data_IF_776527309174
#
_entry.id   IF_776527309174
#
_cell.length_a   1.000
_cell.length_b   1.000
_cell.length_c   1.000
_cell.angle_alpha   90.00
_cell.angle_beta   90.00
_cell.angle_gamma   90.00
#
_symmetry.space_group_name_H-M   'P 1'
#
loop_
_entity.id
_entity.type
_entity.pdbx_description
1 polymer ?
#
# COMPACT_ATOMS: atom_id res chain seq x y z
N UNK A 1 3.41 34.74 10.49
CA UNK A 1 1.57 35.15 10.51
C UNK A 1 1.38 33.35 9.82
N UNK A 2 0.31 32.84 10.45
CA UNK A 2 0.59 31.30 9.82
C UNK A 2 -0.28 31.29 8.75
N UNK A 3 0.18 30.25 7.66
CA UNK A 3 -0.21 29.54 6.18
C UNK A 3 0.32 28.73 6.39
N UNK A 4 0.05 27.36 6.66
CA UNK A 4 -1.42 26.68 6.90
C UNK A 4 -0.67 25.30 6.49
N UNK A 5 -1.46 24.27 7.40
CA UNK A 5 -1.20 23.09 7.26
C UNK A 5 -2.17 22.45 6.91
N UNK A 6 -2.02 21.93 5.51
CA UNK A 6 -2.96 21.41 4.73
C UNK A 6 -3.37 20.48 5.16
N UNK A 7 -5.17 19.83 5.23
CA UNK A 7 -4.86 18.81 6.05
C UNK A 7 -4.87 17.20 4.83
N UNK A 8 -4.71 16.40 5.40
CA UNK A 8 -4.77 15.00 4.42
C UNK A 8 -5.93 14.55 3.77
N UNK A 9 -5.49 14.81 2.21
CA UNK A 9 -6.88 14.40 1.46
C UNK A 9 -6.44 14.39 0.02
N UNK A 10 -4.80 14.13 -0.35
CA UNK A 10 -4.33 14.18 -1.37
C UNK A 10 -4.90 13.03 -2.18
N UNK A 11 -5.62 13.35 -3.31
CA UNK A 11 -6.78 12.35 -3.83
C UNK A 11 -5.76 10.91 -4.16
N UNK A 12 -6.07 9.56 -3.04
CA UNK A 12 -5.57 8.42 -3.88
C UNK A 12 -5.32 8.23 -5.13
N UNK A 13 -3.64 8.29 -6.01
CA UNK A 13 -3.11 7.70 -7.52
C UNK A 13 -4.08 6.69 -7.23
N UNK A 14 -4.30 6.96 -8.81
CA UNK A 14 -5.04 5.96 -9.32
C UNK A 14 -4.28 4.69 -9.55
N UNK A 15 -4.96 3.46 -9.11
CA UNK A 15 -4.62 2.26 -8.99
C UNK A 15 -3.37 1.99 -10.72
N UNK A 16 -2.37 1.51 -10.26
CA UNK A 16 -1.17 1.37 -11.20
C UNK A 16 -2.06 0.20 -12.30
N UNK A 17 -1.93 0.20 -13.60
CA UNK A 17 -2.32 -0.33 -14.55
C UNK A 17 -1.71 -1.86 -14.86
N UNK A 18 -1.78 -2.59 -13.70
CA UNK A 18 -1.24 -3.75 -13.74
C UNK A 18 -2.00 -4.92 -13.82
N UNK A 19 -3.31 -4.65 -14.27
CA UNK A 19 -4.84 -5.04 -14.33
C UNK A 19 -5.14 -5.76 -15.74
N UNK A 20 -4.47 -7.01 -15.70
CA UNK A 20 -5.62 -7.76 -16.58
C UNK A 20 -6.17 -8.48 -15.50
N UNK A 21 -7.58 -9.00 -16.00
CA UNK A 21 -8.72 -9.65 -14.68
C UNK A 21 -8.66 -11.28 -14.93
N UNK A 22 -7.60 -11.74 -14.42
CA UNK A 22 -6.81 -13.00 -14.38
C UNK A 22 -8.14 -13.32 -12.95
N UNK A 23 -9.71 -13.31 -13.21
CA UNK A 23 -10.16 -13.99 -12.04
C UNK A 23 -9.43 -14.26 -10.50
N UNK A 24 -9.37 -12.88 -10.18
CA UNK A 24 -8.72 -12.56 -8.65
C UNK A 24 -9.70 -13.37 -7.75
N UNK A 25 -8.33 -14.00 -7.18
CA UNK A 25 -8.84 -14.91 -6.26
C UNK A 25 -8.18 -14.03 -4.83
N UNK A 26 -9.00 -13.54 -4.39
CA UNK A 26 -9.07 -12.78 -3.30
C UNK A 26 -8.53 -13.77 -1.84
N UNK A 27 -8.04 -13.47 -0.78
CA UNK A 27 -7.57 -13.75 -0.03
C UNK A 27 -8.07 -13.28 1.48
N UNK A 28 -8.62 -13.70 2.49
CA UNK A 28 -8.78 -12.53 3.65
C UNK A 28 -7.31 -13.03 4.95
N UNK A 29 -6.73 -11.68 5.02
CA UNK A 29 -5.60 -11.40 5.99
C UNK A 29 -5.56 -11.18 7.16
N UNK A 30 -5.48 -11.87 8.09
CA UNK A 30 -5.95 -10.78 9.21
C UNK A 30 -3.83 -10.39 9.55
N UNK A 31 -3.40 -9.27 9.76
CA UNK A 31 -2.47 -8.20 9.70
C UNK A 31 -2.16 -7.57 11.08
N UNK A 32 -1.25 -6.93 11.34
CA UNK A 32 -1.26 -5.20 11.93
C UNK A 32 -0.32 -4.50 11.93
N UNK A 33 -0.73 -3.70 11.13
CA UNK A 33 0.29 -2.56 10.51
C UNK A 33 0.34 -1.28 11.66
N UNK A 34 1.28 -0.75 11.89
CA UNK A 34 1.84 0.54 12.66
C UNK A 34 1.00 0.23 14.35
N UNK A 35 0.68 -1.36 14.68
CA UNK A 35 0.03 -1.78 15.87
C UNK A 35 -1.66 -1.64 15.64
N UNK A 36 -2.35 -1.09 14.68
CA UNK A 36 -3.46 -1.68 14.24
C UNK A 36 -4.15 -2.94 13.73
N UNK A 37 -4.68 -3.72 14.13
CA UNK A 37 -5.08 -4.84 13.54
C UNK A 37 -6.10 -4.05 12.35
N UNK A 38 -5.87 -5.25 11.38
CA UNK A 38 -6.57 -5.41 10.25
C UNK A 38 -7.25 -6.65 9.19
N UNK A 39 -8.92 -6.73 9.37
CA UNK A 39 -8.62 -8.10 8.50
C UNK A 39 -9.12 -7.60 7.23
N UNK A 40 -8.56 -8.01 6.20
CA UNK A 40 -8.30 -7.45 4.77
C UNK A 40 -8.73 -8.71 3.79
N UNK A 41 -9.53 -8.07 2.89
CA UNK A 41 -9.45 -9.24 1.65
C UNK A 41 -8.58 -8.45 0.74
N UNK A 42 -7.16 -8.91 0.00
CA UNK A 42 -6.53 -8.92 -0.85
C UNK A 42 -6.26 -9.98 -2.15
N UNK A 43 -6.31 -9.51 -3.21
CA UNK A 43 -6.37 -10.34 -3.97
C UNK A 43 -4.36 -11.08 -4.26
N UNK A 44 -4.40 -12.11 -4.75
CA UNK A 44 -3.48 -13.32 -4.47
C UNK A 44 -1.84 -12.55 -5.27
N UNK A 45 -1.83 -11.62 -6.41
CA UNK A 45 -0.96 -10.53 -6.87
C UNK A 45 -0.50 -9.90 -6.30
N UNK A 46 -1.33 -9.08 -4.97
CA UNK A 46 -1.19 -7.76 -4.52
C UNK A 46 0.09 -8.22 -3.56
N UNK A 47 1.17 -7.16 -3.80
CA UNK A 47 2.17 -6.77 -2.98
C UNK A 47 1.78 -5.99 -1.84
N UNK A 48 2.35 -6.38 -0.92
CA UNK A 48 2.73 -6.02 0.33
C UNK A 48 2.52 -4.27 0.33
N UNK A 49 3.46 -3.27 -0.50
CA UNK A 49 3.87 -2.68 -0.97
C UNK A 49 2.42 -1.52 -1.50
N UNK A 50 1.70 -2.30 -2.28
CA UNK A 50 0.57 -2.11 -3.19
C UNK A 50 -0.43 -1.71 -1.92
N UNK A 51 -0.70 -2.68 -0.99
CA UNK A 51 -1.34 -2.36 -0.21
C UNK A 51 -1.12 -1.44 0.74
N UNK A 52 -0.51 -1.16 0.85
CA UNK A 52 0.26 -0.08 2.21
C UNK A 52 -0.13 1.31 1.45
N UNK A 53 0.42 1.56 0.52
CA UNK A 53 0.25 2.45 -0.46
C UNK A 53 -1.18 2.84 -0.69
N UNK A 54 -1.75 1.75 -1.44
CA UNK A 54 -3.09 2.15 -2.00
C UNK A 54 -4.08 1.92 -1.32
N UNK A 55 -4.11 0.54 -0.69
CA UNK A 55 -5.47 0.35 0.29
C UNK A 55 -5.40 1.47 1.11
N UNK A 56 -3.99 1.66 1.98
CA UNK A 56 -4.01 2.05 3.46
C UNK A 56 -3.65 3.36 3.51
N UNK A 57 -3.15 3.58 1.96
CA UNK A 57 -2.75 5.48 1.97
C UNK A 57 -1.47 5.94 2.64
N UNK A 58 -0.80 4.88 3.23
CA UNK A 58 0.35 4.80 3.84
C UNK A 58 1.77 4.82 2.74
N UNK A 59 1.63 6.33 2.59
CA UNK A 59 2.54 6.75 1.42
C UNK A 59 4.08 7.01 2.14
N UNK A 60 4.83 6.84 3.11
CA UNK A 60 6.20 6.98 3.63
C UNK A 60 7.11 6.04 2.88
N UNK A 61 6.34 4.77 2.46
CA UNK A 61 7.72 3.31 1.92
C UNK A 61 7.02 3.94 0.68
N UNK A 62 8.80 3.84 -0.26
CA UNK A 62 8.48 4.55 -1.49
C UNK A 62 8.70 3.23 -3.08
N UNK A 63 8.19 3.60 -4.23
CA UNK A 63 8.21 2.58 -4.99
C UNK A 63 9.79 2.86 -5.88
N UNK A 64 10.52 2.30 -5.94
CA UNK A 64 11.36 3.22 -6.49
C UNK A 64 12.45 2.22 -7.88
N UNK A 65 12.42 1.05 -7.65
CA UNK A 65 13.03 0.10 -8.44
C UNK A 65 12.49 -0.85 -9.09
N UNK A 66 11.00 -1.34 -8.51
CA UNK A 66 10.20 -2.76 -8.42
C UNK A 66 11.18 -4.04 -8.48
N UNK A 67 12.39 -4.29 -8.32
CA UNK A 67 13.18 -5.03 -8.78
C UNK A 67 13.59 -5.44 -7.27
N UNK A 68 13.89 -4.90 -6.24
CA UNK A 68 14.06 -5.24 -4.91
C UNK A 68 15.50 -4.50 -4.47
N UNK A 69 16.04 -4.13 -5.41
CA UNK A 69 18.01 -3.71 -5.32
C UNK A 69 17.74 -1.92 -4.74
N UNK A 70 16.71 -0.92 -4.72
CA UNK A 70 17.53 0.02 -4.27
C UNK A 70 16.73 -0.05 -2.41
N UNK A 71 16.14 -0.85 -1.88
CA UNK A 71 15.29 -0.70 -0.84
C UNK A 71 15.06 0.28 -0.24
N UNK A 72 13.99 1.23 -0.71
CA UNK A 72 13.32 2.13 -1.20
C UNK A 72 11.84 1.80 -0.42
N UNK A 73 11.47 0.34 -0.63
CA UNK A 73 10.10 0.08 -0.05
C UNK A 73 10.33 -0.97 0.96
N UNK A 74 11.81 -0.83 1.45
CA UNK A 74 11.57 -1.96 3.13
C UNK A 74 11.09 -1.49 3.71
N UNK A 75 10.04 -2.87 4.76
CA UNK A 75 9.32 -3.21 5.60
C UNK A 75 9.84 -3.39 6.98
N UNK A 76 9.61 -3.44 8.39
CA UNK A 76 9.73 -4.38 9.25
C UNK A 76 8.57 -5.27 9.39
N UNK A 77 8.70 -6.52 9.71
CA UNK A 77 7.81 -7.77 9.66
C UNK A 77 7.87 -8.21 10.50
N UNK A 78 7.03 -9.06 11.60
CA UNK A 78 7.04 -9.97 12.10
C UNK A 78 5.82 -10.73 12.77
#
# INVERSE_FOLDING_TARGET
MSRGHAPCDEPARAPRKHREAARSVTSSIHLTVNGIERDVEVGESTTLLDFIRDDLHLTGTKECCDLGECGACTLLVD
#
